data_IF_493820055113
#
_entry.id   IF_493820055113
#
_cell.length_a   1.000
_cell.length_b   1.000
_cell.length_c   1.000
_cell.angle_alpha   90.00
_cell.angle_beta   90.00
_cell.angle_gamma   90.00
#
_symmetry.space_group_name_H-M   'P 1'
#
loop_
_entity.id
_entity.type
_entity.pdbx_description
1 polymer ?
#
# COMPACT_ATOMS: atom_id res chain seq x y z
N UNK A 1 -9.06 -30.88 21.60
CA UNK A 1 -10.09 -30.72 20.23
C UNK A 1 -9.07 -29.67 19.74
N UNK A 2 -9.22 -29.25 18.20
CA UNK A 2 -8.96 -28.31 17.77
C UNK A 2 -10.18 -27.55 17.06
N UNK A 3 -10.56 -26.48 17.42
CA UNK A 3 -11.23 -25.45 17.11
C UNK A 3 -10.86 -24.80 15.58
N UNK A 4 -11.05 -25.64 14.69
CA UNK A 4 -10.77 -25.09 13.18
C UNK A 4 -12.41 -24.15 13.24
N UNK A 5 -11.89 -23.23 13.82
CA UNK A 5 -12.54 -21.83 13.45
C UNK A 5 -12.06 -21.06 12.05
N UNK A 6 -12.84 -21.50 10.57
CA UNK A 6 -11.93 -21.10 9.41
C UNK A 6 -12.71 -19.58 9.39
N UNK A 7 -12.19 -18.86 10.17
CA UNK A 7 -12.36 -17.11 10.05
C UNK A 7 -12.44 -16.75 8.55
N UNK A 8 -13.22 -16.21 8.14
CA UNK A 8 -13.62 -15.50 6.44
C UNK A 8 -13.43 -13.80 6.59
N UNK A 9 -12.34 -13.58 6.84
CA UNK A 9 -11.37 -12.44 6.89
C UNK A 9 -11.78 -11.62 5.37
N UNK A 10 -12.77 -10.76 5.26
CA UNK A 10 -12.95 -10.34 3.61
C UNK A 10 -11.80 -9.05 3.23
N UNK A 11 -11.17 -9.17 2.11
CA UNK A 11 -10.41 -7.76 2.26
C UNK A 11 -10.67 -7.28 1.22
N UNK A 12 -11.97 -6.23 1.18
CA UNK A 12 -12.81 -5.56 0.28
C UNK A 12 -12.11 -4.49 0.26
N UNK A 13 -11.17 -4.21 -0.30
CA UNK A 13 -10.50 -3.04 -0.82
C UNK A 13 -11.31 -2.34 -2.00
N UNK A 14 -12.53 -1.86 -1.24
CA UNK A 14 -13.61 -1.10 -2.12
C UNK A 14 -13.39 0.57 -2.03
N UNK A 15 -13.14 0.99 -3.35
CA UNK A 15 -13.43 2.26 -3.19
C UNK A 15 -15.36 3.23 -3.16
N UNK A 16 -15.07 3.07 -2.05
CA UNK A 16 -16.55 3.56 -1.28
C UNK A 16 -16.69 4.95 -0.94
N UNK A 17 -17.03 5.64 -2.05
CA UNK A 17 -16.91 6.86 -1.79
C UNK A 17 -18.11 7.31 -1.00
N UNK A 18 -18.53 6.89 0.44
CA UNK A 18 -18.87 7.36 1.32
C UNK A 18 -18.77 8.53 1.93
N UNK A 19 -19.67 9.38 1.21
CA UNK A 19 -19.18 10.84 1.53
C UNK A 19 -20.69 10.84 3.17
N UNK A 20 -20.93 9.94 4.11
CA UNK A 20 -21.21 9.54 5.20
C UNK A 20 -19.13 10.19 6.58
N UNK A 21 -19.61 11.10 6.99
CA UNK A 21 -18.28 11.41 8.11
C UNK A 21 -18.15 9.98 9.31
N UNK A 22 -17.12 9.44 8.61
CA UNK A 22 -16.12 8.42 9.21
C UNK A 22 -16.21 9.00 11.35
N UNK A 23 -17.10 8.74 12.02
CA UNK A 23 -16.68 8.85 13.40
C UNK A 23 -15.29 7.94 13.56
N UNK A 24 -14.04 8.59 13.26
CA UNK A 24 -12.69 8.10 13.98
C UNK A 24 -12.85 7.67 15.30
N UNK A 25 -13.08 6.72 15.59
CA UNK A 25 -12.89 5.96 16.40
C UNK A 25 -11.41 5.66 16.90
N UNK A 26 -10.24 6.46 16.60
CA UNK A 26 -8.69 6.62 16.44
C UNK A 26 -8.54 5.93 18.16
N UNK A 27 -8.02 4.79 18.18
CA UNK A 27 -7.69 3.96 19.48
C UNK A 27 -6.67 4.76 19.57
N UNK A 28 -6.81 5.89 21.09
CA UNK A 28 -6.08 7.01 21.09
C UNK A 28 -4.80 6.29 22.44
N UNK A 29 -3.89 5.63 21.40
CA UNK A 29 -2.72 5.10 22.04
C UNK A 29 -2.02 4.35 21.04
N UNK A 30 -2.57 3.66 19.98
CA UNK A 30 -1.78 2.72 19.37
C UNK A 30 -1.12 3.68 17.83
N UNK A 31 -0.33 3.06 17.09
CA UNK A 31 -0.09 3.44 15.82
C UNK A 31 1.20 2.43 15.17
N UNK A 32 0.73 2.35 14.34
CA UNK A 32 1.57 1.47 12.79
C UNK A 32 1.90 1.75 11.89
N UNK A 33 3.41 1.95 11.44
CA UNK A 33 3.63 2.70 10.21
C UNK A 33 5.15 2.15 9.69
N UNK A 34 5.34 1.65 8.74
CA UNK A 34 6.97 1.59 8.08
C UNK A 34 7.64 2.46 7.45
N UNK A 35 9.26 2.10 7.44
CA UNK A 35 10.20 3.39 7.08
C UNK A 35 10.42 3.69 5.79
N UNK A 36 9.55 3.30 4.58
CA UNK A 36 8.95 3.56 3.26
C UNK A 36 7.94 3.49 2.97
N UNK A 37 7.01 4.30 3.82
CA UNK A 37 5.52 4.60 3.79
C UNK A 37 5.31 5.44 2.45
N UNK A 38 4.45 4.87 1.64
CA UNK A 38 3.57 5.99 0.55
C UNK A 38 2.62 6.17 0.69
N UNK A 39 2.56 7.74 0.88
CA UNK A 39 1.12 8.55 0.89
C UNK A 39 0.03 7.55 0.14
N UNK A 40 -1.53 7.62 0.23
CA UNK A 40 -2.25 6.78 -0.51
C UNK A 40 -3.96 7.98 0.17
N UNK A 41 -4.49 7.68 -0.76
CA UNK A 41 -5.91 7.73 -0.56
C UNK A 41 -6.75 7.64 0.41
N UNK A 42 -7.29 7.71 1.34
CA UNK A 42 -7.72 6.95 2.81
C UNK A 42 -8.60 5.88 2.05
N UNK A 43 -8.64 5.21 2.54
CA UNK A 43 -9.27 3.78 2.45
C UNK A 43 -9.85 3.01 3.63
N UNK A 44 -11.11 2.86 4.26
CA UNK A 44 -11.44 1.81 5.48
C UNK A 44 -11.46 0.48 4.70
N UNK A 45 -11.01 -0.26 5.13
CA UNK A 45 -10.76 -1.89 5.13
C UNK A 45 -11.72 -2.70 6.23
N UNK A 46 -12.67 -3.47 5.98
CA UNK A 46 -13.26 -4.67 6.77
C UNK A 46 -12.50 -5.70 6.56
N UNK A 47 -12.53 -6.25 8.26
CA UNK A 47 -11.64 -7.43 8.59
C UNK A 47 -12.58 -7.63 10.04
N UNK A 48 -13.01 -9.01 9.57
CA UNK A 48 -13.74 -9.50 10.46
C UNK A 48 -15.00 -8.59 11.45
N UNK A 49 -15.42 -7.32 10.63
CA UNK A 49 -16.37 -7.14 10.89
C UNK A 49 -16.06 -5.71 11.43
N UNK A 50 -14.90 -5.73 11.88
CA UNK A 50 -14.29 -4.32 12.51
C UNK A 50 -13.37 -3.66 11.15
N UNK A 51 -13.50 -2.09 11.00
CA UNK A 51 -13.05 -1.36 10.38
C UNK A 51 -11.92 -0.46 10.50
N UNK A 52 -11.28 -0.43 9.58
CA UNK A 52 -9.73 -0.03 10.22
C UNK A 52 -9.35 1.30 8.94
N UNK A 53 -9.10 2.20 9.05
CA UNK A 53 -8.68 3.35 8.18
C UNK A 53 -6.83 3.73 7.59
N UNK A 54 -6.93 3.20 6.60
CA UNK A 54 -5.51 3.19 5.82
C UNK A 54 -5.18 4.54 5.15
N UNK A 55 -4.65 5.40 5.55
CA UNK A 55 -4.03 6.38 4.67
C UNK A 55 -2.29 6.46 3.84
N UNK A 56 -2.09 4.88 4.27
CA UNK A 56 -0.70 4.77 3.74
C UNK A 56 -0.31 3.54 3.21
N UNK A 57 0.57 2.93 2.51
CA UNK A 57 0.91 1.80 2.22
C UNK A 57 2.52 1.49 2.07
N UNK A 58 2.83 0.66 3.11
CA UNK A 58 4.47 0.55 3.48
C UNK A 58 5.29 -0.33 2.27
N UNK A 59 6.60 0.33 1.63
CA UNK A 59 7.00 -0.63 0.93
C UNK A 59 8.15 -1.37 1.90
N UNK A 60 8.30 -2.45 0.85
CA UNK A 60 10.13 -3.08 1.33
C UNK A 60 10.44 -3.58 -0.32
N UNK A 61 11.92 -4.22 -0.71
CA UNK A 61 11.77 -4.48 -1.50
C UNK A 61 12.05 -6.10 -0.85
N UNK A 62 11.78 -7.17 -2.02
CA UNK A 62 11.66 -8.59 -1.65
C UNK A 62 13.20 -8.87 -1.39
N UNK A 63 13.82 -9.18 -0.34
CA UNK A 63 14.97 -9.55 0.37
C UNK A 63 15.78 -8.74 0.82
N UNK A 64 14.94 -7.51 1.08
CA UNK A 64 15.56 -5.85 2.31
C UNK A 64 14.97 -6.49 3.05
N UNK A 65 14.94 -5.83 4.18
CA UNK A 65 14.60 -6.15 5.49
C UNK A 65 13.12 -5.11 5.91
N UNK A 66 12.09 -5.43 6.45
CA UNK A 66 10.92 -4.85 6.50
C UNK A 66 11.00 -3.54 8.13
N UNK A 67 11.27 -2.86 8.25
CA UNK A 67 11.06 -1.77 9.22
C UNK A 67 9.39 -1.47 9.65
N UNK A 68 8.62 -2.11 10.81
CA UNK A 68 7.54 -1.41 11.43
C UNK A 68 7.87 -0.64 12.37
N UNK A 69 8.08 0.41 12.69
CA UNK A 69 7.88 1.29 13.59
C UNK A 69 6.24 1.21 14.07
N UNK A 70 6.03 1.25 15.61
CA UNK A 70 5.07 0.96 16.47
C UNK A 70 5.01 2.17 17.15
N UNK A 71 3.87 3.07 17.87
CA UNK A 71 3.75 3.71 19.23
C UNK A 71 2.53 2.80 19.98
N UNK A 72 2.84 2.54 21.40
CA UNK A 72 2.07 2.51 22.52
C UNK A 72 1.84 2.94 23.80
N UNK A 73 0.52 2.88 24.68
CA UNK A 73 0.85 3.05 25.74
C UNK A 73 1.95 2.52 26.68
N UNK A 74 2.71 3.19 26.98
CA UNK A 74 4.02 2.77 27.99
C UNK A 74 3.48 1.93 28.84
N UNK A 75 4.34 1.16 28.90
CA UNK A 75 4.06 -0.71 29.83
C UNK A 75 3.57 -1.62 29.28
N UNK A 76 2.76 -1.05 27.82
CA UNK A 76 1.73 -2.62 26.96
C UNK A 76 2.89 -3.13 26.76
N UNK A 77 2.93 -4.46 26.48
CA UNK A 77 3.24 -5.14 25.26
C UNK A 77 2.17 -5.78 24.51
N UNK A 78 2.95 -5.60 22.92
CA UNK A 78 1.92 -6.49 22.31
C UNK A 78 2.54 -7.37 21.25
N UNK A 79 1.72 -7.92 20.53
CA UNK A 79 2.63 -8.63 18.86
C UNK A 79 2.39 -7.50 18.21
N UNK A 80 3.48 -7.89 17.07
CA UNK A 80 3.27 -7.39 15.79
C UNK A 80 2.87 -8.91 14.73
N UNK A 81 2.25 -9.29 14.14
CA UNK A 81 2.31 -9.84 13.19
C UNK A 81 2.13 -9.72 11.60
N UNK A 82 3.02 -10.22 11.18
CA UNK A 82 3.00 -9.84 9.60
C UNK A 82 2.11 -11.24 8.98
N UNK A 83 1.27 -10.94 7.73
CA UNK A 83 0.12 -11.62 7.34
C UNK A 83 0.56 -11.67 5.66
N UNK A 84 0.55 -12.76 4.78
CA UNK A 84 0.29 -13.14 3.50
C UNK A 84 -1.27 -12.59 3.00
N UNK A 85 -1.44 -12.92 1.80
CA UNK A 85 -3.00 -12.72 1.03
C UNK A 85 -3.87 -13.83 1.48
N UNK A 86 -2.88 -15.26 1.60
CA UNK A 86 -4.06 -16.24 2.29
C UNK A 86 -3.66 -16.18 3.64
N UNK A 87 -3.80 -15.12 4.88
CA UNK A 87 -4.16 -14.72 6.20
C UNK A 87 -3.06 -15.75 6.86
N UNK A 88 -2.28 -16.28 6.81
CA UNK A 88 -0.88 -16.86 7.23
C UNK A 88 -0.27 -15.98 7.91
N UNK A 89 0.11 -16.14 9.00
CA UNK A 89 1.30 -15.61 10.08
C UNK A 89 2.37 -15.59 8.99
N UNK A 90 3.37 -15.38 8.65
CA UNK A 90 4.85 -15.42 7.85
C UNK A 90 6.18 -15.01 8.67
N UNK A 91 5.79 -13.91 9.94
CA UNK A 91 6.69 -13.63 10.75
C UNK A 91 5.98 -12.71 12.02
N UNK A 92 6.18 -12.78 13.10
CA UNK A 92 6.34 -12.47 14.25
C UNK A 92 7.27 -11.74 15.26
N UNK A 93 6.97 -10.58 15.67
CA UNK A 93 7.73 -9.35 16.43
C UNK A 93 7.08 -9.20 17.93
N UNK A 94 7.69 -9.43 19.56
CA UNK A 94 6.95 -8.95 20.40
C UNK A 94 7.67 -7.63 20.71
N UNK A 95 6.72 -6.49 21.34
CA UNK A 95 7.53 -5.16 21.29
C UNK A 95 6.19 -4.69 22.68
N UNK A 96 7.09 -3.33 23.11
CA UNK A 96 6.90 -2.87 24.41
C UNK A 96 6.65 -1.49 24.10
N UNK A 97 5.40 -0.35 24.64
CA UNK A 97 5.32 0.78 24.50
C UNK A 97 5.42 1.24 23.15
N UNK A 98 6.41 2.21 22.47
CA UNK A 98 6.81 2.80 21.43
C UNK A 98 8.15 2.08 21.24
N UNK A 99 8.31 1.30 20.18
CA UNK A 99 9.32 0.10 19.22
C UNK A 99 9.54 0.01 18.29
N UNK A 100 9.92 -0.29 17.45
CA UNK A 100 10.10 -0.82 16.42
C UNK A 100 10.65 -2.36 16.15
N UNK A 101 10.14 -3.13 15.01
CA UNK A 101 10.49 -4.13 14.88
C UNK A 101 10.88 -4.33 13.56
N UNK A 102 12.05 -5.29 12.82
CA UNK A 102 12.43 -5.66 11.54
C UNK A 102 12.60 -7.33 11.11
N UNK A 103 12.10 -7.57 10.18
CA UNK A 103 11.09 -8.41 9.41
C UNK A 103 11.98 -8.87 8.69
N UNK A 104 12.96 -10.19 8.12
CA UNK A 104 13.64 -10.55 6.99
C UNK A 104 12.79 -11.28 5.70
N UNK A 105 12.46 -10.10 4.76
CA UNK A 105 11.85 -10.04 3.78
C UNK A 105 11.84 -11.90 2.69
N UNK A 106 13.02 -12.28 3.16
CA UNK A 106 13.85 -13.04 2.00
C UNK A 106 13.27 -14.36 2.50
N UNK A 107 12.99 -14.56 3.79
CA UNK A 107 11.92 -15.97 3.85
C UNK A 107 10.46 -15.79 3.95
N UNK A 108 10.14 -14.68 3.40
CA UNK A 108 9.00 -14.65 2.83
C UNK A 108 8.22 -15.42 1.36
N UNK A 109 7.07 -15.32 1.13
CA UNK A 109 6.64 -16.08 0.20
C UNK A 109 7.05 -15.34 -1.42
N UNK A 110 6.00 -15.09 -2.51
CA UNK A 110 6.09 -14.60 -3.25
C UNK A 110 6.08 -12.67 -3.25
N UNK A 111 6.93 -11.93 -4.05
CA UNK A 111 6.59 -10.94 -4.06
C UNK A 111 5.18 -10.49 -4.34
N UNK A 112 4.14 -9.65 -3.32
CA UNK A 112 2.92 -9.43 -3.08
C UNK A 112 2.51 -8.08 -2.29
N UNK A 113 1.38 -8.51 -1.87
CA UNK A 113 1.06 -7.67 -0.75
C UNK A 113 0.60 -8.50 0.52
N UNK A 114 0.94 -7.93 1.75
CA UNK A 114 1.06 -8.26 2.90
C UNK A 114 0.44 -6.81 4.56
N UNK A 115 0.09 -7.78 5.12
CA UNK A 115 -0.63 -6.70 6.14
C UNK A 115 0.42 -7.30 7.45
N UNK A 116 0.72 -5.56 7.89
CA UNK A 116 1.46 -5.74 9.15
C UNK A 116 0.49 -5.66 9.90
N UNK A 117 0.47 -5.79 11.16
CA UNK A 117 -1.02 -5.92 12.90
C UNK A 117 -0.60 -5.79 13.98
N UNK A 118 -1.10 -4.60 14.70
CA UNK A 118 -0.52 -4.68 16.03
C UNK A 118 -1.75 -5.67 16.99
N UNK A 119 -1.40 -6.70 17.17
CA UNK A 119 -2.23 -7.96 18.15
C UNK A 119 -1.77 -8.09 19.35
N UNK A 120 -3.28 -7.49 20.39
CA UNK A 120 -3.13 -7.47 22.00
C UNK A 120 -4.67 -8.41 22.34
N UNK A 121 -4.48 -9.22 23.35
CA UNK A 121 -5.75 -9.53 24.39
C UNK A 121 -6.25 -10.56 23.38
N UNK A 122 -5.95 -10.75 22.06
CA UNK A 122 -6.35 -11.74 21.02
C UNK A 122 -7.52 -11.21 20.16
N UNK A 123 -7.58 -9.32 19.86
CA UNK A 123 -7.69 -8.67 18.71
C UNK A 123 -6.82 -7.78 18.08
N UNK A 124 -6.72 -7.83 16.98
CA UNK A 124 -6.27 -6.76 16.36
C UNK A 124 -6.57 -5.04 16.27
N UNK A 125 -5.82 -4.51 17.07
CA UNK A 125 -5.82 -2.88 17.48
C UNK A 125 -5.88 -2.32 16.01
N UNK A 126 -4.96 -2.06 15.08
CA UNK A 126 -4.44 -1.45 13.89
C UNK A 126 -3.88 -2.35 12.85
N UNK A 127 -3.89 -2.16 11.96
CA UNK A 127 -3.59 -3.05 10.76
C UNK A 127 -2.56 -1.61 9.58
N UNK A 128 -1.81 -1.99 8.67
CA UNK A 128 -0.69 -1.18 8.26
C UNK A 128 -0.18 -2.12 6.74
N UNK A 129 -0.87 -1.92 5.70
CA UNK A 129 -0.67 -3.03 4.38
C UNK A 129 0.60 -2.37 3.61
N UNK A 130 1.57 -3.36 3.67
CA UNK A 130 2.78 -3.50 3.04
C UNK A 130 2.88 -4.30 1.79
N UNK A 131 3.77 -3.64 0.90
CA UNK A 131 3.85 -4.07 -0.35
C UNK A 131 5.55 -4.60 -0.54
N UNK A 132 5.40 -5.98 -0.50
CA UNK A 132 6.84 -6.30 -0.34
C UNK A 132 6.99 -6.81 -2.20
N UNK A 133 7.87 -5.86 -2.51
CA UNK A 133 8.33 -5.84 -3.75
C UNK A 133 8.84 -6.89 -4.81
N UNK A 134 8.88 -6.82 -5.80
CA UNK A 134 9.37 -7.55 -6.76
C UNK A 134 9.57 -6.74 -7.75
N UNK A 135 9.68 -5.07 -7.95
CA UNK A 135 9.66 -4.47 -8.95
C UNK A 135 10.48 -2.73 -8.12
N UNK A 136 11.29 -1.82 -8.50
CA UNK A 136 11.72 -1.09 -8.30
C UNK A 136 10.46 -0.34 -9.47
N UNK A 137 9.68 0.30 -8.99
CA UNK A 137 8.64 1.17 -10.15
C UNK A 137 9.33 2.44 -10.16
N UNK A 138 9.44 3.25 -11.26
CA UNK A 138 9.76 4.49 -11.54
C UNK A 138 8.64 5.23 -12.49
N UNK A 139 8.12 6.53 -11.94
CA UNK A 139 7.56 7.47 -12.83
C UNK A 139 8.30 9.03 -13.28
N UNK A 140 7.69 8.99 -14.33
CA UNK A 140 8.77 10.39 -14.85
C UNK A 140 7.49 10.72 -15.81
N UNK A 141 6.73 12.38 -15.19
CA UNK A 141 6.06 13.03 -15.64
C UNK A 141 5.83 14.64 -15.52
N UNK A 142 5.27 15.56 -16.16
CA UNK A 142 5.44 17.02 -16.02
C UNK A 142 5.73 17.20 -14.56
N UNK A 143 5.49 17.66 -13.68
CA UNK A 143 5.99 18.59 -12.68
C UNK A 143 3.72 19.59 -12.49
N UNK A 144 3.64 20.02 -13.85
CA UNK A 144 3.11 20.67 -13.92
C UNK A 144 2.95 20.67 -15.30
N UNK A 145 1.06 21.07 -15.73
CA UNK A 145 0.91 21.21 -17.20
C UNK A 145 -0.58 21.82 -17.48
N UNK A 146 -0.98 22.62 -18.48
CA UNK A 146 -2.45 23.68 -18.38
C UNK A 146 -3.61 22.92 -18.80
N UNK A 147 -4.79 23.02 -18.35
CA UNK A 147 -5.91 22.42 -18.12
C UNK A 147 -6.36 22.30 -19.81
N UNK A 148 -6.82 20.95 -20.03
CA UNK A 148 -6.86 20.96 -21.85
C UNK A 148 -6.08 20.42 -22.65
N UNK A 149 -5.02 20.05 -21.70
CA UNK A 149 -4.06 19.33 -22.36
C UNK A 149 -3.83 18.38 -22.00
N UNK A 150 -3.46 17.08 -23.01
CA UNK A 150 -2.78 15.96 -22.20
C UNK A 150 -1.89 15.49 -21.90
N UNK A 151 -1.61 14.50 -20.83
CA UNK A 151 0.19 14.58 -20.16
C UNK A 151 0.37 13.03 -20.38
N UNK A 152 1.29 13.28 -20.68
CA UNK A 152 2.16 11.25 -21.25
C UNK A 152 2.77 11.41 -19.66
N UNK A 153 2.77 10.22 -18.83
CA UNK A 153 3.85 9.32 -18.23
C UNK A 153 4.28 8.33 -18.65
N UNK A 154 5.37 8.73 -18.46
CA UNK A 154 6.53 7.49 -18.81
C UNK A 154 7.17 6.64 -17.31
N UNK A 155 7.12 4.86 -17.57
CA UNK A 155 6.85 4.49 -16.79
C UNK A 155 8.24 3.79 -17.10
N UNK A 156 8.91 3.18 -16.03
CA UNK A 156 9.86 1.98 -15.87
C UNK A 156 10.18 1.20 -15.01
N UNK A 157 10.09 -0.21 -15.17
CA UNK A 157 9.77 -1.10 -13.63
C UNK A 157 11.24 -2.07 -14.13
N UNK A 158 12.15 -2.33 -12.70
CA UNK A 158 13.44 -3.38 -12.81
C UNK A 158 13.13 -4.10 -11.69
N UNK A 159 13.44 -5.12 -11.88
CA UNK A 159 13.10 -6.37 -10.91
C UNK A 159 14.00 -6.47 -10.00
N UNK A 160 13.38 -6.53 -8.68
CA UNK A 160 14.39 -6.94 -7.49
C UNK A 160 14.83 -8.53 -7.48
N UNK A 161 14.38 -9.37 -7.51
CA UNK A 161 13.71 -11.27 -7.67
C UNK A 161 13.49 -11.32 -8.92
N UNK A 162 13.65 -12.77 -8.92
CA UNK A 162 12.83 -13.95 -9.99
C UNK A 162 11.65 -13.22 -9.91
N UNK A 163 10.89 -13.30 -10.68
CA UNK A 163 9.11 -12.99 -10.81
C UNK A 163 9.00 -13.08 -12.34
N UNK A 164 7.54 -13.35 -12.33
CA UNK A 164 6.87 -13.36 -13.72
C UNK A 164 6.64 -11.48 -14.21
N UNK A 165 6.58 -11.36 -15.13
CA UNK A 165 6.22 -9.75 -15.75
C UNK A 165 4.88 -9.53 -15.32
N UNK A 166 4.79 -8.47 -15.13
CA UNK A 166 3.58 -7.90 -14.34
C UNK A 166 2.40 -7.68 -15.68
N UNK A 167 0.85 -8.17 -15.11
CA UNK A 167 -0.21 -8.08 -16.09
C UNK A 167 -0.52 -6.99 -16.45
N UNK A 168 -0.59 -6.33 -15.30
CA UNK A 168 -0.92 -4.65 -15.89
C UNK A 168 -0.10 -3.96 -14.98
N UNK A 169 0.39 -2.64 -15.29
CA UNK A 169 0.94 -1.53 -15.00
C UNK A 169 -0.34 -0.35 -14.94
N UNK A 170 -0.60 -0.07 -14.02
CA UNK A 170 -1.49 1.24 -14.04
C UNK A 170 -1.46 2.45 -13.17
N UNK A 171 -1.68 3.72 -13.61
CA UNK A 171 -1.04 5.07 -12.66
C UNK A 171 -2.21 5.35 -12.25
N UNK A 172 -2.34 5.51 -11.26
CA UNK A 172 -3.39 6.26 -10.21
C UNK A 172 -3.18 8.14 -10.01
N UNK A 173 -4.03 8.51 -10.28
CA UNK A 173 -4.29 9.79 -9.83
C UNK A 173 -4.79 10.44 -8.70
N UNK A 174 -4.65 10.79 -8.00
CA UNK A 174 -5.39 11.42 -6.31
C UNK A 174 -4.84 12.48 -6.19
N UNK A 175 -6.31 13.26 -5.86
CA UNK A 175 -6.68 15.01 -5.11
C UNK A 175 -6.94 14.66 -4.04
N UNK A 176 -6.12 15.37 -3.10
CA UNK A 176 -6.40 14.82 -1.52
C UNK A 176 -6.76 13.30 -1.04
N UNK A 177 -7.68 13.07 -0.38
CA UNK A 177 -7.47 12.06 0.15
C UNK A 177 -8.92 11.02 -1.08
N UNK A 178 -8.95 11.16 -2.32
CA UNK A 178 -9.49 10.57 -3.33
C UNK A 178 -8.43 10.15 -4.35
N UNK A 179 -8.62 9.02 -4.82
CA UNK A 179 -8.57 8.35 -6.07
C UNK A 179 -9.30 9.19 -7.30
N UNK A 180 -9.15 10.23 -7.94
CA UNK A 180 -9.60 10.62 -9.46
C UNK A 180 -9.74 9.73 -10.69
N UNK A 181 -8.77 8.92 -10.71
CA UNK A 181 -8.63 8.29 -11.74
C UNK A 181 -7.95 6.94 -11.83
N UNK A 182 -7.65 6.04 -12.74
CA UNK A 182 -6.94 4.62 -12.75
C UNK A 182 -6.35 4.39 -14.01
N UNK A 183 -5.66 4.93 -14.50
CA UNK A 183 -5.10 4.31 -15.84
C UNK A 183 -4.06 3.11 -16.52
N UNK A 184 -4.68 2.64 -17.35
CA UNK A 184 -3.62 1.22 -17.56
C UNK A 184 -2.60 1.47 -18.48
N UNK A 185 -1.16 1.52 -17.97
CA UNK A 185 -0.22 2.05 -18.72
C UNK A 185 -0.24 0.96 -19.69
N UNK A 186 0.34 1.39 -21.54
CA UNK A 186 0.46 0.64 -22.60
C UNK A 186 2.00 0.29 -22.53
N UNK A 187 2.73 -0.93 -23.09
CA UNK A 187 4.07 -1.45 -22.75
C UNK A 187 4.57 -0.82 -23.64
N UNK A 188 5.99 -0.40 -23.80
CA UNK A 188 6.60 0.66 -24.95
C UNK A 188 7.62 -0.32 -25.38
N UNK A 189 8.49 -0.83 -24.21
CA UNK A 189 9.42 -1.72 -23.72
C UNK A 189 9.27 -2.40 -23.16
N UNK A 190 10.93 -3.43 -22.86
CA UNK A 190 11.26 -4.83 -22.25
C UNK A 190 11.41 -3.76 -20.47
N UNK A 191 10.25 -3.96 -20.23
CA UNK A 191 9.80 -3.53 -18.63
C UNK A 191 9.93 -1.81 -18.41
N UNK A 192 9.33 -1.19 -19.64
CA UNK A 192 8.83 0.07 -20.01
C UNK A 192 7.22 0.18 -20.31
N UNK A 193 6.42 1.20 -19.35
CA UNK A 193 5.28 1.21 -19.84
C UNK A 193 4.65 3.09 -20.24
N UNK A 194 3.79 3.55 -20.81
CA UNK A 194 3.68 4.65 -21.03
C UNK A 194 1.91 4.80 -20.96
N UNK A 195 1.70 5.86 -19.65
CA UNK A 195 -0.15 6.18 -19.80
C UNK A 195 -0.42 7.46 -20.50
N UNK A 196 -1.42 7.70 -20.60
CA UNK A 196 -2.07 9.61 -20.63
C UNK A 196 -2.91 9.54 -20.29
N UNK A 197 -2.68 10.19 -19.35
CA UNK A 197 -3.43 11.38 -18.18
C UNK A 197 -4.58 12.38 -19.19
N UNK A 198 -5.93 11.95 -19.58
CA UNK A 198 -6.59 12.75 -20.60
C UNK A 198 -7.04 14.06 -19.87
N UNK A 199 -6.91 15.00 -20.66
CA UNK A 199 -7.21 16.81 -20.82
C UNK A 199 -8.21 17.27 -19.60
N UNK A 200 -8.91 15.79 -19.15
CA UNK A 200 -10.24 15.78 -18.67
C UNK A 200 -10.27 16.44 -16.54
N UNK A 201 -8.90 16.51 -16.33
CA UNK A 201 -8.59 17.39 -15.20
C UNK A 201 -8.52 18.46 -15.11
N UNK A 202 -9.28 18.83 -13.90
CA UNK A 202 -9.85 19.70 -12.93
C UNK A 202 -8.10 20.68 -13.12
N UNK A 203 -8.35 22.05 -12.72
CA UNK A 203 -7.28 22.84 -11.66
C UNK A 203 -6.96 22.55 -10.34
N UNK A 204 -5.80 22.38 -10.09
CA UNK A 204 -5.55 22.33 -9.12
C UNK A 204 -4.37 21.03 -8.44
N UNK A 205 -3.97 20.98 -7.29
CA UNK A 205 -2.74 19.75 -7.48
C UNK A 205 -3.50 18.18 -7.20
N UNK A 206 -2.35 17.90 -7.83
CA UNK A 206 -2.48 16.15 -7.40
C UNK A 206 -1.21 14.75 -7.85
N UNK A 207 -1.44 14.28 -6.98
CA UNK A 207 -0.27 12.77 -6.31
C UNK A 207 -0.99 11.59 -7.47
N UNK A 208 0.40 11.40 -8.26
CA UNK A 208 0.45 10.59 -9.46
C UNK A 208 1.16 9.54 -8.40
N UNK A 209 1.06 7.93 -8.55
CA UNK A 209 1.90 6.54 -8.32
C UNK A 209 1.24 6.04 -9.29
N UNK A 210 2.45 5.09 -9.65
CA UNK A 210 2.57 3.42 -10.55
C UNK A 210 2.21 2.86 -9.77
N UNK A 211 1.41 1.19 -10.13
CA UNK A 211 1.39 0.05 -9.29
C UNK A 211 1.51 -0.89 -10.32
N UNK A 212 2.48 -1.68 -10.43
CA UNK A 212 2.54 -3.17 -10.79
C UNK A 212 1.83 -4.28 -10.27
N UNK A 213 0.77 -4.91 -11.04
CA UNK A 213 -0.03 -6.24 -10.76
C UNK A 213 0.67 -7.08 -11.26
N UNK A 214 0.73 -8.77 -10.80
CA UNK A 214 0.82 -9.95 -11.29
C UNK A 214 -0.31 -10.59 -11.20
N UNK A 215 -0.64 -11.84 -12.14
CA UNK A 215 -1.16 -12.74 -12.43
C UNK A 215 -2.65 -13.00 -11.39
N UNK A 216 -1.38 -13.31 -10.33
CA UNK A 216 -2.59 -13.62 -8.84
C UNK A 216 -3.36 -13.16 -8.30
N UNK A 217 -4.47 -13.30 -8.35
CA UNK A 217 -5.86 -12.49 -7.75
C UNK A 217 -6.27 -12.56 -6.67
N UNK A 218 -6.23 -12.10 -5.24
CA UNK A 218 -6.58 -11.91 -3.88
C UNK A 218 -8.14 -11.32 -3.71
N UNK A 219 -9.67 -11.42 -2.85
CA UNK A 219 -10.43 -11.08 -3.39
C UNK A 219 -11.33 -10.81 -4.58
N UNK A 220 -10.49 -10.98 -6.11
CA UNK A 220 -11.18 -10.96 -6.93
C UNK A 220 -10.27 -10.13 -8.41
N UNK A 221 -9.41 -9.41 -7.43
CA UNK A 221 -8.55 -8.10 -7.66
C UNK A 221 -6.94 -8.34 -7.78
N UNK A 222 -6.43 -8.12 -8.94
CA UNK A 222 -4.87 -8.62 -9.18
C UNK A 222 -3.57 -7.58 -8.24
N UNK A 223 -3.17 -9.26 -7.72
CA UNK A 223 -2.06 -9.02 -6.40
C UNK A 223 -1.25 -7.79 -6.57
N UNK A 224 -0.88 -6.73 -5.89
CA UNK A 224 0.02 -5.38 -5.97
C UNK A 224 1.64 -6.02 -5.83
N UNK A 225 2.17 -5.92 -6.87
CA UNK A 225 3.56 -6.53 -6.34
C UNK A 225 4.59 -5.26 -6.44
N UNK A 226 3.96 -4.30 -7.12
CA UNK A 226 5.18 -2.98 -6.53
C UNK A 226 4.48 -1.88 -6.81
N UNK A 227 5.30 -0.81 -6.16
CA UNK A 227 4.48 0.57 -6.08
C UNK A 227 5.52 1.72 -6.48
N UNK A 228 5.51 2.87 -6.96
CA UNK A 228 6.24 3.98 -7.10
C UNK A 228 6.65 4.49 -5.98
N UNK A 229 7.19 5.68 -5.92
CA UNK A 229 7.27 7.17 -4.88
C UNK A 229 5.65 7.82 -5.50
N UNK A 230 5.27 8.60 -4.89
CA UNK A 230 4.86 9.71 -4.97
C UNK A 230 5.15 10.70 -5.76
N UNK A 231 4.61 11.31 -6.96
CA UNK A 231 5.04 12.18 -7.71
C UNK A 231 3.57 13.74 -7.65
N UNK A 232 4.04 14.55 -7.73
CA UNK A 232 3.27 16.16 -7.49
C UNK A 232 3.45 16.32 -9.41
N UNK A 233 1.81 16.79 -9.36
CA UNK A 233 1.37 17.45 -10.50
C UNK A 233 0.42 18.69 -10.70
N UNK A 234 0.74 19.81 -10.54
CA UNK A 234 0.27 21.03 -10.83
C UNK A 234 -0.77 21.22 -12.56
N UNK A 235 -2.33 20.89 -11.94
CA UNK A 235 -2.88 21.49 -12.90
C UNK A 235 -3.01 22.80 -13.31
N UNK A 236 -2.84 23.53 -14.11
CA UNK A 236 -3.09 25.34 -13.77
C UNK A 236 -4.27 25.42 -14.79
N UNK A 237 -4.18 26.71 -14.92
CA UNK A 237 -5.66 27.41 -15.94
C UNK A 237 -4.68 28.22 -17.51
N UNK A 238 -5.25 27.55 -18.20
CA UNK A 238 -4.82 27.82 -19.58
C UNK A 238 -4.96 29.09 -19.93
N UNK A 239 -3.78 29.97 -20.22
CA UNK A 239 -3.45 31.28 -20.53
C UNK A 239 -3.72 31.14 -21.71
N UNK A 240 -5.24 31.92 -22.04
CA UNK A 240 -5.30 32.74 -23.60
C UNK A 240 -5.02 33.55 -23.67
N UNK A 241 -3.84 33.61 -24.35
CA UNK A 241 -3.40 34.57 -25.27
C UNK A 241 -4.36 35.42 -26.16
N UNK A 242 -5.06 36.24 -25.25
CA UNK A 242 -6.03 36.78 -26.42
C UNK A 242 -5.15 37.66 -27.72
N UNK A 243 -5.13 37.43 -28.27
CA UNK A 243 -4.50 37.94 -29.80
C UNK A 243 -5.37 38.93 -30.08
N UNK A 244 -5.24 40.28 -29.91
CA UNK A 244 -5.73 41.53 -30.24
C UNK A 244 -6.10 42.11 -31.63
N UNK A 245 -7.05 41.36 -32.35
CA UNK A 245 -6.69 41.37 -33.78
C UNK A 245 -7.04 43.01 -33.69
N UNK A 246 -6.66 44.28 -33.35
CA UNK A 246 -6.86 45.37 -34.19
C UNK A 246 -6.88 45.66 -35.72
N UNK A 247 -8.21 45.64 -35.98
CA UNK A 247 -8.26 45.98 -37.61
C UNK A 247 -8.45 47.46 -37.26
N UNK A 248 -8.11 48.12 -38.73
CA UNK A 248 -6.73 48.86 -39.09
C UNK A 248 -7.25 50.57 -38.90
N UNK A 249 -7.15 51.78 -38.76
CA UNK A 249 -6.95 52.79 -38.91
C UNK A 249 -5.87 53.76 -39.46
N UNK A 250 -6.11 53.99 -40.50
CA UNK A 250 -5.00 54.68 -41.45
C UNK A 250 -4.71 56.02 -40.93
N UNK A 251 -3.22 56.38 -40.75
CA UNK A 251 -3.01 57.88 -40.80
C UNK A 251 -1.27 57.60 -40.47
N UNK A 252 -0.98 58.64 -41.51
CA UNK A 252 0.76 58.43 -42.43
C UNK A 252 1.98 59.36 -41.71
N UNK A 253 3.40 58.50 -41.73
CA UNK A 253 4.41 59.47 -41.75
C UNK A 253 4.71 59.60 -40.04
N UNK A 254 6.00 58.82 -39.84
CA UNK A 254 7.40 59.64 -39.63
C UNK A 254 8.38 58.57 -39.75
N UNK A 255 9.48 58.61 -40.86
CA UNK A 255 10.70 57.67 -41.05
C UNK A 255 12.13 58.49 -40.23
N UNK A 256 11.65 57.13 -39.28
CA UNK A 256 13.07 57.40 -37.84
C UNK A 256 13.61 55.71 -37.99
N UNK A 257 14.75 56.50 -38.87
CA UNK A 257 15.74 55.41 -39.21
C UNK A 257 16.40 54.68 -37.26
N UNK A 258 16.04 53.80 -36.66
CA UNK A 258 16.74 53.26 -35.39
C UNK A 258 17.75 52.57 -35.92
N UNK A 259 19.35 53.16 -35.13
CA UNK A 259 20.61 52.63 -35.56
C UNK A 259 20.52 51.85 -34.99
N UNK A 260 21.22 50.11 -35.26
CA UNK A 260 21.47 49.19 -34.15
C UNK A 260 22.22 49.04 -33.09
N UNK A 261 22.06 49.22 -32.12
CA UNK A 261 23.09 48.94 -30.87
C UNK A 261 23.50 47.62 -30.28
N UNK A 262 24.52 47.56 -30.87
CA UNK A 262 25.05 46.03 -30.57
C UNK A 262 25.51 45.74 -29.17
N UNK A 263 24.43 44.94 -28.97
CA UNK A 263 24.61 43.91 -27.12
C UNK A 263 26.09 43.75 -27.34
N UNK A 264 27.04 43.86 -26.58
CA UNK A 264 28.52 43.64 -26.53
C UNK A 264 27.87 42.65 -25.39
N UNK A 265 28.41 41.11 -25.78
CA UNK A 265 28.28 39.68 -25.23
C UNK A 265 29.37 39.66 -24.26
N UNK A 266 29.78 39.71 -22.95
CA UNK A 266 30.55 39.81 -22.34
C UNK A 266 30.82 38.04 -22.05
N UNK A 267 31.26 37.30 -22.42
CA UNK A 267 31.61 36.03 -22.38
C UNK A 267 32.31 36.14 -21.09
N UNK A 268 31.57 35.02 -19.75
CA UNK A 268 32.07 34.93 -18.72
C UNK A 268 32.95 33.55 -18.61
N UNK A 269 34.24 33.93 -18.36
CA UNK A 269 35.27 32.95 -17.90
C UNK A 269 35.18 31.65 -17.50
N UNK A 270 34.92 30.57 -17.86
CA UNK A 270 34.46 29.25 -16.54
C UNK A 270 35.87 29.16 -15.60
N UNK A 271 35.43 29.64 -14.13
CA UNK A 271 36.16 29.19 -13.28
C UNK A 271 36.64 27.57 -13.03
N UNK A 272 37.73 27.58 -13.11
CA UNK A 272 38.27 25.85 -12.83
C UNK A 272 37.64 25.33 -11.40
N UNK A 273 36.53 24.20 -11.45
CA UNK A 273 36.55 23.74 -10.54
C UNK A 273 37.67 22.75 -10.22
N UNK A 274 38.03 22.88 -8.68
CA UNK A 274 39.46 21.77 -8.52
C UNK A 274 38.96 20.27 -7.96
N UNK A 275 39.67 19.40 -8.91
CA UNK A 275 39.48 18.17 -8.30
C UNK A 275 40.06 17.64 -6.94
N UNK A 276 39.46 17.65 -5.94
CA UNK A 276 39.84 17.14 -4.71
C UNK A 276 40.01 15.41 -5.01
N UNK A 277 40.83 14.96 -4.62
CA UNK A 277 41.18 13.53 -4.57
C UNK A 277 41.06 12.63 -3.46
N UNK A 278 40.12 11.57 -3.37
CA UNK A 278 40.02 10.85 -2.07
C UNK A 278 41.21 9.88 -1.99
N UNK A 279 41.41 10.49 -0.35
CA UNK A 279 42.65 9.53 -0.18
C UNK A 279 42.08 8.65 0.25
N UNK A 280 42.63 7.54 0.36
CA UNK A 280 42.70 6.18 0.60
C UNK A 280 43.33 6.16 2.21
N UNK A 281 42.65 6.16 3.16
CA UNK A 281 42.97 5.50 4.26
C UNK A 281 43.06 4.74 4.97
N UNK A 282 43.59 3.26 4.44
CA UNK A 282 43.58 1.81 5.18
C UNK A 282 43.55 1.93 6.09
N UNK A 283 42.70 2.24 7.78
CA UNK A 283 43.43 1.60 8.51
C UNK A 283 42.88 0.24 8.92
N UNK A 284 43.90 -0.51 9.57
CA UNK A 284 43.70 -2.16 9.68
C UNK A 284 43.73 -2.32 11.26
N UNK A 285 42.32 -1.99 11.61
CA UNK A 285 42.10 -2.57 13.17
C UNK A 285 41.65 -3.93 13.26
N UNK A 286 42.72 -4.85 13.73
CA UNK A 286 42.71 -6.27 13.86
C UNK A 286 42.11 -6.64 15.23
N UNK A 287 41.39 -6.46 15.75
CA UNK A 287 40.54 -6.51 17.12
C UNK A 287 40.46 -8.61 17.29
N UNK A 288 41.29 -8.71 18.18
CA UNK A 288 41.91 -10.31 18.12
C UNK A 288 40.26 -10.97 19.04
N UNK A 289 40.52 -12.32 18.35
CA UNK A 289 38.77 -13.06 19.05
C UNK A 289 39.49 -13.30 20.18
N UNK A 290 38.67 -13.41 21.37
CA UNK A 290 38.75 -14.00 22.61
C UNK A 290 38.34 -15.42 21.91
N UNK A 291 39.03 -16.58 22.08
CA UNK A 291 38.09 -17.56 21.72
C UNK A 291 37.71 -18.26 23.19
N UNK A 292 36.14 -18.21 23.39
CA UNK A 292 35.49 -18.94 24.51
C UNK A 292 35.29 -20.25 24.23
N UNK A 293 36.39 -21.20 24.73
CA UNK A 293 35.68 -22.92 25.09
C UNK A 293 34.77 -23.04 26.11
N UNK A 294 33.70 -23.27 25.45
CA UNK A 294 32.50 -23.65 26.04
C UNK A 294 32.70 -25.13 26.40
N UNK A 295 32.55 -25.91 27.30
CA UNK A 295 32.46 -27.50 27.86
C UNK A 295 31.10 -27.61 27.18
N UNK A 296 31.16 -29.19 26.64
CA UNK A 296 30.49 -30.28 26.81
C UNK A 296 29.35 -30.47 27.67
N UNK A 297 28.28 -29.61 27.84
CA UNK A 297 27.12 -30.80 28.90
C UNK A 297 26.49 -31.55 28.70
N UNK A 298 27.06 -32.57 28.58
CA UNK A 298 26.53 -34.29 28.84
C UNK A 298 25.13 -34.24 29.74
N UNK A 299 24.58 -34.16 29.57
CA UNK A 299 22.98 -34.61 30.49
C UNK A 299 22.37 -35.70 29.63
N UNK A 300 22.85 -37.19 30.49
CA UNK A 300 22.06 -38.10 29.83
C UNK A 300 20.72 -38.19 30.68
N UNK A 301 19.61 -38.11 29.87
CA UNK A 301 18.44 -37.74 30.39
C UNK A 301 17.98 -39.28 30.13
N UNK A 302 17.64 -40.48 31.02
CA UNK A 302 16.99 -41.83 31.11
C UNK A 302 15.38 -41.39 31.07
N UNK A 303 14.82 -42.02 29.77
CA UNK A 303 13.01 -41.91 29.68
C UNK A 303 13.00 -43.30 30.15
N UNK A 304 12.15 -43.48 31.12
CA UNK A 304 12.14 -44.26 32.14
C UNK A 304 10.23 -44.34 32.00
N UNK A 305 10.43 -45.53 31.03
CA UNK A 305 8.87 -45.89 30.82
C UNK A 305 7.95 -46.61 32.01
N UNK A 306 7.15 -46.20 32.37
CA UNK A 306 6.17 -47.05 33.60
C UNK A 306 4.99 -47.15 32.41
N UNK A 307 4.33 -48.51 32.04
CA UNK A 307 3.10 -48.73 31.55
C UNK A 307 1.92 -48.92 32.41
N UNK A 308 0.43 -49.02 31.67
CA UNK A 308 -0.56 -49.05 32.16
C UNK A 308 -1.03 -48.24 33.56
N UNK A 309 -1.69 -47.73 32.93
CA UNK A 309 -3.23 -47.99 34.09
C UNK A 309 -4.43 -47.81 33.27
N UNK A 310 -5.72 -48.72 33.40
CA UNK A 310 -7.01 -49.01 32.96
C UNK A 310 -7.87 -47.99 33.85
N UNK A 311 -8.63 -46.98 33.16
CA UNK A 311 -10.21 -47.14 33.75
C UNK A 311 -11.16 -47.15 32.76
N UNK A 312 -12.36 -47.71 32.99
CA UNK A 312 -13.22 -47.36 31.86
C UNK A 312 -14.66 -46.50 32.15
N UNK A 313 -15.36 -46.09 30.98
CA UNK A 313 -15.90 -45.25 31.24
C UNK A 313 -17.64 -44.76 32.11
N UNK A 314 -17.69 -44.01 32.76
CA UNK A 314 -18.54 -43.75 33.37
C UNK A 314 -19.78 -43.82 32.09
N UNK A 315 -20.62 -44.29 32.02
CA UNK A 315 -21.85 -43.55 31.04
C UNK A 315 -23.00 -43.40 31.73
N UNK A 316 -23.80 -42.67 32.11
CA UNK A 316 -24.70 -42.10 33.00
C UNK A 316 -25.84 -40.93 32.38
N UNK A 317 -26.93 -40.90 32.65
CA UNK A 317 -28.14 -40.35 31.58
C UNK A 317 -28.46 -39.24 32.52
N UNK A 318 -29.21 -38.41 31.96
CA UNK A 318 -30.50 -37.63 31.97
C UNK A 318 -30.36 -36.47 33.80
N UNK A 319 -30.58 -35.61 33.81
CA UNK A 319 -31.64 -34.86 33.67
C UNK A 319 -32.01 -33.67 32.92
N UNK A 320 -33.05 -32.91 33.33
CA UNK A 320 -34.12 -32.35 32.30
C UNK A 320 -34.05 -30.86 33.52
N UNK A 321 -34.08 -29.58 32.55
CA UNK A 321 -34.22 -28.30 33.46
C UNK A 321 -34.59 -27.23 32.55
N UNK A 322 -35.38 -27.37 32.32
CA UNK A 322 -36.27 -25.99 31.40
C UNK A 322 -36.45 -24.75 32.17
N UNK A 323 -35.73 -23.53 31.59
CA UNK A 323 -36.40 -22.43 32.37
C UNK A 323 -37.10 -21.38 31.21
N UNK A 324 -38.39 -20.94 32.09
CA UNK A 324 -39.09 -20.04 30.93
C UNK A 324 -38.33 -18.22 30.53
N UNK A 325 -38.92 -18.39 29.36
CA UNK A 325 -38.76 -16.91 28.33
C UNK A 325 -39.33 -15.92 29.48
N UNK A 326 -38.69 -14.38 29.39
CA UNK A 326 -39.05 -13.35 29.60
C UNK A 326 -38.86 -12.34 28.56
N UNK A 327 -39.76 -12.02 27.75
CA UNK A 327 -40.01 -10.68 26.90
C UNK A 327 -39.75 -9.28 27.44
N UNK A 328 -38.99 -8.60 26.81
CA UNK A 328 -39.40 -7.18 27.22
C UNK A 328 -39.64 -6.59 25.89
N UNK A 329 -41.50 -5.93 25.45
CA UNK A 329 -41.43 -5.31 24.26
C UNK A 329 -41.64 -3.38 24.87
N UNK A 330 -41.94 -3.18 23.84
CA UNK A 330 -43.04 -1.44 23.92
C UNK A 330 -41.49 -0.86 23.53
N UNK A 331 -41.34 0.29 22.51
CA UNK A 331 -42.39 0.35 21.66
C UNK A 331 -42.11 1.30 20.50
N UNK A 332 -42.11 0.70 18.85
CA UNK A 332 -42.42 1.54 17.96
C UNK A 332 -43.77 2.49 17.78
N UNK A 333 -44.73 3.63 17.33
CA UNK A 333 -43.94 3.85 15.95
C UNK A 333 -43.91 5.15 14.68
N UNK A 334 -43.15 5.06 14.22
CA UNK A 334 -43.24 5.98 12.88
C UNK A 334 -41.90 5.62 11.79
N UNK A 335 -42.07 5.18 10.79
CA UNK A 335 -42.42 5.57 9.36
C UNK A 335 -42.10 7.05 9.25
N UNK A 336 -41.31 7.40 7.66
CA UNK A 336 -41.22 6.55 6.61
C UNK A 336 -39.70 7.32 6.02
N UNK A 337 -39.53 6.88 4.81
CA UNK A 337 -39.59 6.35 3.69
C UNK A 337 -38.28 5.56 2.91
N UNK A 338 -38.95 4.97 1.28
CA UNK A 338 -37.68 4.52 0.11
C UNK A 338 -36.45 3.62 1.32
N UNK A 339 -36.34 3.23 0.21
CA UNK A 339 -37.08 1.77 -0.70
C UNK A 339 -36.91 1.80 -2.12
N UNK A 340 -37.02 0.11 -2.38
CA UNK A 340 -36.95 -0.37 -4.37
C UNK A 340 -35.90 -0.09 -4.93
N UNK A 341 -35.19 -0.98 -5.65
CA UNK A 341 -35.57 -1.95 -6.08
C UNK A 341 -33.97 -2.96 -5.80
N UNK A 342 -34.12 -4.09 -6.99
CA UNK A 342 -34.49 -5.32 -7.59
C UNK A 342 -33.93 -6.85 -7.34
N UNK A 343 -34.39 -7.64 -8.55
CA UNK A 343 -34.16 -8.77 -9.09
C UNK A 343 -33.41 -8.86 -10.14
N UNK A 344 -32.32 -9.83 -10.09
CA UNK A 344 -32.17 -11.20 -9.42
C UNK A 344 -31.68 -12.49 -10.79
N UNK A 345 -31.82 -13.62 -10.41
CA UNK A 345 -31.25 -14.54 -10.84
C UNK A 345 -31.08 -14.61 -12.56
N UNK A 346 -30.08 -14.76 -13.41
CA UNK A 346 -29.95 -16.21 -14.13
C UNK A 346 -29.19 -17.40 -14.05
N UNK A 347 -29.30 -18.79 -14.46
CA UNK A 347 -28.42 -19.67 -14.13
C UNK A 347 -29.27 -20.89 -15.10
N UNK A 348 -28.35 -21.50 -15.73
CA UNK A 348 -28.44 -22.70 -17.29
C UNK A 348 -28.66 -21.94 -18.36
N UNK A 349 -27.94 -22.46 -19.62
CA UNK A 349 -27.89 -23.51 -19.99
C UNK A 349 -26.69 -24.00 -21.21
N UNK A 350 -26.05 -25.28 -20.55
CA UNK A 350 -25.20 -26.31 -21.02
C UNK A 350 -25.35 -26.13 -22.46
N UNK A 351 -24.35 -26.13 -23.43
CA UNK A 351 -24.31 -26.71 -24.60
C UNK A 351 -23.24 -28.18 -24.84
N UNK A 352 -23.54 -29.13 -25.72
CA UNK A 352 -22.43 -30.02 -25.67
C UNK A 352 -21.82 -30.19 -26.74
N UNK A 353 -20.75 -31.42 -25.98
CA UNK A 353 -19.74 -31.66 -27.56
C UNK A 353 -20.15 -32.16 -28.84
N UNK A 354 -19.53 -31.79 -29.74
CA UNK A 354 -18.77 -32.38 -31.06
C UNK A 354 -17.91 -31.82 -31.86
N UNK A 355 -17.04 -32.70 -32.23
CA UNK A 355 -16.94 -33.63 -32.55
C UNK A 355 -15.87 -34.11 -31.72
#
# INVERSE_FOLDING_TARGET
MRFERVLHFILIISLVTSSGGSIALAATGYGITSSDDIDTPDQTVTIDGTEYDVSSIGRVYKNDALTIDTNAPAGTSYDIYIYNDDRNIVDTAAAEGDDSASFDTSYFGSPGSYVAAIYIDGSIERIHPVVVSGYRVSVDAPKSAPKGEDITVDLSLSKVTDIQDPYSVEVVVAQGNSVVKRIDASQTGSLSYQATLSNDLNKGDYNLYAVARSETTVDGKHELVGISDTQQLTVKSRTTTTANSGDGSSEATETTTATPTATTTTASTPTPTTTESPTTTTEHTSTESPTTTSESVTTTVTSQTTDSSVLTPNNDNTDSSSKTTTESSLPAPWLSALGILFTGLILVIRRRRKK
#
